data_IF_542097920996
#
_entry.id   IF_542097920996
#
_cell.length_a   1.000
_cell.length_b   1.000
_cell.length_c   1.000
_cell.angle_alpha   90.00
_cell.angle_beta   90.00
_cell.angle_gamma   90.00
#
_symmetry.space_group_name_H-M   'P 1'
#
loop_
_entity.id
_entity.type
_entity.pdbx_description
1 polymer ?
#
# COMPACT_ATOMS: atom_id res chain seq x y z
N UNK A 1 1.45 2.30 12.77
CA UNK A 1 2.22 3.03 13.63
C UNK A 1 4.19 2.39 13.61
N UNK A 2 4.83 3.32 13.31
CA UNK A 2 5.96 3.08 13.76
C UNK A 2 6.36 3.24 15.26
N UNK A 3 6.43 2.40 15.93
CA UNK A 3 6.80 2.92 17.36
C UNK A 3 8.23 1.92 17.28
N UNK A 4 9.17 3.08 17.74
CA UNK A 4 10.64 3.16 18.48
C UNK A 4 10.24 2.52 19.86
N UNK A 5 10.52 1.15 19.71
CA UNK A 5 11.32 0.18 20.57
C UNK A 5 12.37 -0.54 20.64
N UNK A 6 13.46 0.52 20.90
CA UNK A 6 14.69 -0.53 20.76
C UNK A 6 15.29 -1.63 21.77
N UNK A 7 14.56 -2.69 20.25
CA UNK A 7 15.41 -4.03 21.42
C UNK A 7 17.14 -3.97 20.80
N UNK A 8 17.36 -4.42 21.98
CA UNK A 8 19.50 -4.65 21.45
C UNK A 8 19.96 -4.75 20.36
N UNK A 9 18.90 -5.50 18.99
CA UNK A 9 19.33 -5.97 17.78
C UNK A 9 19.00 -4.57 16.60
N UNK A 10 18.84 -3.68 16.93
CA UNK A 10 19.20 -2.65 15.59
C UNK A 10 17.64 -2.44 15.17
N UNK A 11 16.57 -3.47 15.46
CA UNK A 11 15.98 -4.07 14.14
C UNK A 11 14.32 -3.13 14.63
N UNK A 12 14.03 -2.17 13.59
CA UNK A 12 12.84 -1.87 13.32
C UNK A 12 11.60 -2.14 13.70
N UNK A 13 10.48 -1.97 14.45
CA UNK A 13 9.08 -2.58 14.84
C UNK A 13 8.04 -2.00 14.00
N UNK A 14 8.16 -2.73 12.98
CA UNK A 14 7.59 -2.32 11.94
C UNK A 14 6.25 -2.90 12.56
N UNK A 15 4.97 -2.50 12.66
CA UNK A 15 3.31 -3.03 12.79
C UNK A 15 2.88 -3.58 11.36
N UNK A 16 2.93 -4.56 11.20
CA UNK A 16 2.94 -5.43 10.06
C UNK A 16 2.43 -6.43 10.10
N UNK A 17 1.39 -7.51 9.21
CA UNK A 17 0.78 -8.82 9.86
C UNK A 17 2.10 -9.53 9.81
N UNK A 18 1.77 -10.57 10.70
CA UNK A 18 3.12 -11.42 10.92
C UNK A 18 3.90 -11.78 9.93
N UNK A 19 3.05 -13.23 8.83
CA UNK A 19 3.60 -13.48 7.77
C UNK A 19 4.20 -12.94 6.66
N UNK A 20 4.25 -11.29 6.73
CA UNK A 20 5.06 -10.34 6.05
C UNK A 20 6.10 -9.92 6.55
N UNK A 21 5.93 -9.68 8.20
CA UNK A 21 7.19 -9.63 9.16
C UNK A 21 8.08 -10.89 9.07
N UNK A 22 7.67 -11.75 8.69
CA UNK A 22 9.11 -13.31 9.06
C UNK A 22 9.53 -12.83 7.62
N UNK A 23 9.09 -12.59 6.81
CA UNK A 23 9.72 -12.37 5.66
C UNK A 23 10.74 -11.05 4.73
N UNK A 24 10.19 -10.02 5.54
CA UNK A 24 10.74 -8.42 5.64
C UNK A 24 11.54 -8.51 6.29
N UNK A 25 11.72 -9.48 7.92
CA UNK A 25 12.65 -8.62 8.76
C UNK A 25 14.00 -8.14 8.35
N UNK A 26 14.81 -8.56 7.35
CA UNK A 26 15.96 -8.20 7.01
C UNK A 26 15.77 -6.82 6.41
N UNK A 27 14.74 -6.70 5.20
CA UNK A 27 14.46 -5.35 4.74
C UNK A 27 14.49 -4.11 6.03
N UNK A 28 13.82 -4.38 6.99
CA UNK A 28 13.64 -3.33 8.10
C UNK A 28 14.95 -3.02 8.36
N UNK A 29 16.13 -3.97 8.02
CA UNK A 29 17.37 -3.39 8.79
C UNK A 29 18.27 -2.73 8.01
N UNK A 30 17.95 -2.42 6.75
CA UNK A 30 18.67 -1.85 5.91
C UNK A 30 18.45 -0.27 5.76
N UNK A 31 20.03 0.05 5.58
CA UNK A 31 19.93 1.70 5.40
C UNK A 31 19.10 2.70 4.70
N UNK A 32 18.91 2.06 3.82
CA UNK A 32 17.31 2.78 2.98
C UNK A 32 15.99 3.02 4.03
N UNK A 33 15.81 1.88 4.35
CA UNK A 33 14.77 1.77 5.43
C UNK A 33 14.75 2.90 6.74
N UNK A 34 15.95 2.72 7.32
CA UNK A 34 16.08 3.52 8.37
C UNK A 34 16.02 5.28 8.10
N UNK A 35 16.44 5.58 7.00
CA UNK A 35 16.52 6.52 6.02
C UNK A 35 15.23 7.05 5.63
N UNK A 36 13.99 6.07 5.06
CA UNK A 36 12.64 6.18 4.30
C UNK A 36 11.88 6.48 6.00
N UNK A 37 12.12 5.81 6.89
CA UNK A 37 11.51 6.13 8.50
C UNK A 37 11.66 7.12 9.00
N UNK A 38 13.21 7.94 8.79
CA UNK A 38 12.98 9.22 9.46
C UNK A 38 12.58 10.12 8.34
N UNK A 39 12.74 10.06 6.95
CA UNK A 39 12.00 11.11 6.01
C UNK A 39 10.70 11.08 6.46
N UNK A 40 9.43 9.75 6.46
CA UNK A 40 7.99 9.89 6.37
C UNK A 40 7.62 10.37 7.98
N UNK A 41 8.61 10.14 9.09
CA UNK A 41 8.08 10.48 10.47
C UNK A 41 8.42 11.90 10.55
N UNK A 42 9.38 12.67 9.66
CA UNK A 42 9.23 14.13 9.79
C UNK A 42 8.35 14.76 9.05
N UNK A 43 7.90 14.74 7.72
CA UNK A 43 6.94 14.83 6.94
C UNK A 43 5.99 14.46 7.66
N UNK A 44 5.40 13.39 8.14
CA UNK A 44 3.95 13.30 8.99
C UNK A 44 3.82 14.33 10.48
N UNK A 45 5.47 15.24 10.72
CA UNK A 45 5.41 16.23 12.06
C UNK A 45 5.48 17.24 11.53
N UNK A 46 5.76 17.78 10.34
CA UNK A 46 5.46 18.94 9.64
C UNK A 46 4.50 19.12 8.40
N UNK A 47 4.11 18.31 7.81
CA UNK A 47 3.04 18.22 6.72
C UNK A 47 1.41 17.64 7.39
N UNK A 48 0.62 17.39 6.26
CA UNK A 48 -0.69 16.93 6.68
C UNK A 48 0.26 15.80 5.45
N UNK A 49 0.02 14.57 5.94
CA UNK A 49 0.10 13.26 5.06
C UNK A 49 -0.83 12.56 4.94
N UNK A 50 -0.80 11.51 3.61
CA UNK A 50 -2.05 10.07 3.85
C UNK A 50 -0.96 8.91 3.47
N UNK A 51 -1.61 7.98 3.57
CA UNK A 51 -2.77 7.41 4.22
C UNK A 51 -2.68 8.32 5.71
N UNK A 52 -3.31 8.24 7.19
CA UNK A 52 -2.97 8.48 8.22
C UNK A 52 -1.97 6.97 9.04
N UNK A 53 -1.23 7.60 9.88
CA UNK A 53 0.11 6.59 9.79
C UNK A 53 -0.36 5.29 10.34
N UNK A 54 -1.42 5.05 11.22
CA UNK A 54 -1.79 3.65 10.96
C UNK A 54 -2.08 2.66 10.40
N UNK A 55 -2.38 3.25 9.19
CA UNK A 55 -2.90 2.50 7.94
C UNK A 55 -1.70 3.02 7.14
N UNK A 56 -0.61 3.16 6.74
CA UNK A 56 0.33 2.93 6.03
C UNK A 56 0.62 1.28 5.34
N UNK A 57 0.32 0.46 6.29
CA UNK A 57 0.76 -0.89 5.99
C UNK A 57 -1.08 -1.66 5.93
N UNK A 58 -1.97 -1.35 5.79
CA UNK A 58 -3.06 -1.72 5.54
C UNK A 58 -3.32 -3.20 4.64
N UNK A 59 -2.46 -2.58 3.29
CA UNK A 59 -2.46 -3.90 1.94
C UNK A 59 -1.87 -5.18 2.81
N UNK A 60 -1.09 -4.56 3.86
CA UNK A 60 -0.17 -6.05 3.96
C UNK A 60 -0.87 -6.95 5.31
N UNK A 61 -1.86 -6.02 6.44
CA UNK A 61 -2.93 -6.32 7.55
C UNK A 61 -3.85 -7.30 6.69
N UNK A 62 -4.15 -6.44 5.70
CA UNK A 62 -5.38 -7.35 4.99
C UNK A 62 -5.41 -8.00 4.34
N UNK A 63 -4.14 -8.57 3.39
CA UNK A 63 -3.71 -9.31 2.98
C UNK A 63 -2.73 -10.31 3.06
N UNK A 64 -2.61 -11.17 4.11
CA UNK A 64 -1.67 -11.81 4.57
C UNK A 64 -0.75 -12.73 3.25
N UNK A 65 0.63 -12.74 3.45
CA UNK A 65 0.91 -13.16 2.58
C UNK A 65 0.80 -14.34 1.67
N UNK A 66 0.87 -15.96 2.78
CA UNK A 66 0.05 -16.81 2.22
C UNK A 66 -1.79 -16.72 1.56
N UNK A 67 -2.02 -15.55 1.53
CA UNK A 67 -3.23 -15.74 0.97
C UNK A 67 -3.29 -14.83 -0.17
N UNK A 68 -2.16 -14.17 -0.72
CA UNK A 68 -1.87 -13.33 -1.74
C UNK A 68 -2.27 -14.09 -3.54
N UNK A 69 -2.68 -13.72 -3.93
CA UNK A 69 -3.58 -14.73 -5.52
C UNK A 69 -3.00 -13.35 -6.44
N UNK A 70 -3.65 -12.40 -6.22
CA UNK A 70 -2.82 -10.93 -7.00
C UNK A 70 -2.47 -10.12 -6.46
N UNK A 71 -1.60 -9.53 -6.79
CA UNK A 71 -0.95 -8.10 -6.87
C UNK A 71 -1.81 -6.87 -7.82
N UNK A 72 -1.75 -6.08 -7.65
CA UNK A 72 -2.57 -4.81 -7.91
C UNK A 72 -2.03 -3.70 -7.41
N UNK A 73 -0.74 -3.62 -8.44
CA UNK A 73 0.52 -1.82 -8.28
C UNK A 73 -0.19 -0.50 -8.48
N UNK A 74 -0.53 0.45 -7.56
CA UNK A 74 -0.95 1.61 -8.00
C UNK A 74 0.25 2.32 -7.77
N UNK A 75 0.50 3.86 -7.91
CA UNK A 75 1.42 4.63 -7.86
C UNK A 75 1.61 5.18 -6.27
N UNK A 76 1.10 6.07 -5.98
CA UNK A 76 0.77 6.89 -4.70
C UNK A 76 -0.66 6.83 -4.06
N UNK A 77 -0.49 6.96 -2.86
CA UNK A 77 -2.38 7.06 -2.23
C UNK A 77 -2.74 8.54 -2.87
N UNK A 78 -3.89 7.86 -2.77
CA UNK A 78 -4.83 9.69 -2.94
C UNK A 78 -3.92 10.60 -1.81
N UNK A 79 -4.55 11.86 -2.40
CA UNK A 79 -3.61 12.38 -1.38
C UNK A 79 -4.98 13.96 -1.29
N UNK A 80 -6.24 13.70 -1.67
CA UNK A 80 -7.07 14.51 -1.05
C UNK A 80 -7.64 14.07 0.68
N UNK A 81 -8.04 14.92 1.13
CA UNK A 81 -8.57 14.77 2.49
C UNK A 81 -9.59 13.31 2.61
N UNK A 82 -9.49 12.45 3.62
CA UNK A 82 -10.53 11.54 3.65
C UNK A 82 -10.30 10.70 2.42
N UNK A 83 -9.14 10.35 1.64
CA UNK A 83 -9.75 10.04 0.80
C UNK A 83 -8.72 8.43 0.91
N UNK A 84 -7.65 8.50 1.31
CA UNK A 84 -6.45 7.25 1.07
C UNK A 84 -6.98 6.51 2.86
N UNK A 85 -6.84 5.05 2.52
CA UNK A 85 -6.91 4.36 3.38
C UNK A 85 -6.18 3.10 3.80
N UNK A 86 -4.65 3.20 2.73
CA UNK A 86 -3.80 2.69 2.67
C UNK A 86 -3.86 1.27 1.95
N UNK A 87 -4.51 1.61 0.79
CA UNK A 87 -5.02 0.63 -0.36
C UNK A 87 -4.71 1.10 -1.16
N UNK A 88 -4.11 0.49 -2.50
CA UNK A 88 -4.56 1.16 -3.41
C UNK A 88 -5.78 1.32 -4.60
N UNK A 89 -6.11 2.27 -4.75
CA UNK A 89 -7.34 2.50 -5.85
C UNK A 89 -8.13 2.44 -5.00
N UNK A 90 -8.09 2.42 -3.63
CA UNK A 90 -9.20 2.35 -2.31
C UNK A 90 -9.81 3.64 -1.68
N UNK A 91 -10.62 3.72 -1.33
CA UNK A 91 -11.27 5.32 -0.52
C UNK A 91 -11.87 4.96 0.37
N UNK A 92 -11.64 5.60 1.83
CA UNK A 92 -12.71 5.09 3.20
C UNK A 92 -14.31 5.50 2.17
N UNK A 93 -15.22 4.87 3.03
CA UNK A 93 -16.47 5.14 3.13
C UNK A 93 -17.05 6.24 2.62
N UNK A 94 -17.80 6.51 2.31
CA UNK A 94 -18.92 8.23 2.18
C UNK A 94 -17.94 8.76 1.78
N UNK A 95 -16.80 8.72 1.18
CA UNK A 95 -15.98 9.42 -0.05
C UNK A 95 -16.20 8.89 -1.50
N UNK A 96 -16.53 10.21 -2.44
CA UNK A 96 -16.40 10.16 -4.05
C UNK A 96 -15.77 9.44 -4.46
N UNK A 97 -15.82 8.46 -5.36
CA UNK A 97 -14.71 7.55 -6.45
C UNK A 97 -14.32 8.34 -7.25
N UNK A 98 -12.70 8.61 -7.00
CA UNK A 98 -12.14 9.41 -7.78
C UNK A 98 -12.15 8.93 -9.23
N UNK A 99 -11.71 9.29 -10.44
CA UNK A 99 -11.28 9.03 -11.72
C UNK A 99 -11.09 7.69 -11.88
N UNK A 100 -9.81 6.78 -11.16
CA UNK A 100 -9.21 5.70 -11.52
C UNK A 100 -10.30 4.51 -10.58
N UNK A 101 -10.86 4.98 -9.51
CA UNK A 101 -11.47 4.20 -8.98
C UNK A 101 -13.28 3.73 -9.93
N UNK A 102 -13.53 5.16 -10.41
CA UNK A 102 -15.06 5.05 -11.05
C UNK A 102 -14.68 4.36 -12.49
N UNK A 103 -13.26 4.75 -13.17
CA UNK A 103 -13.03 3.44 -14.46
C UNK A 103 -13.38 2.09 -14.26
N UNK A 104 -12.54 1.27 -13.11
CA UNK A 104 -12.35 -0.05 -12.65
C UNK A 104 -13.34 -0.59 -12.53
N UNK A 105 -14.37 0.43 -11.34
CA UNK A 105 -15.78 -0.38 -11.05
C UNK A 105 -16.58 0.05 -12.51
N UNK A 106 -16.52 0.63 -13.65
CA UNK A 106 -17.60 0.65 -14.88
C UNK A 106 -17.20 -0.46 -15.75
N UNK A 107 -15.55 -1.10 -15.75
CA UNK A 107 -14.74 -2.10 -16.49
C UNK A 107 -15.50 -3.23 -16.12
N UNK A 108 -15.64 -3.47 -14.31
CA UNK A 108 -16.11 -4.87 -13.32
C UNK A 108 -17.75 -4.79 -14.35
N UNK A 109 -18.44 -3.72 -13.95
CA UNK A 109 -20.31 -3.48 -14.17
C UNK A 109 -20.17 -4.15 -15.64
N UNK A 110 -19.45 -3.89 -16.62
CA UNK A 110 -19.96 -3.69 -17.53
C UNK A 110 -19.66 -5.44 -18.27
N UNK A 111 -18.13 -6.10 -17.61
CA UNK A 111 -17.96 -6.89 -17.90
C UNK A 111 -18.62 -8.41 -17.41
N UNK A 112 -18.65 -8.14 -16.32
CA UNK A 112 -19.54 -9.19 -15.32
C UNK A 112 -20.98 -8.97 -14.89
N UNK A 113 -21.38 -7.99 -15.68
CA UNK A 113 -23.08 -7.91 -15.61
C UNK A 113 -23.41 -7.00 -13.73
N UNK A 114 -22.70 -7.17 -12.93
CA UNK A 114 -22.98 -6.74 -11.81
C UNK A 114 -23.31 -5.01 -11.66
N UNK A 115 -23.88 -4.68 -10.50
CA UNK A 115 -24.20 -3.34 -9.89
C UNK A 115 -23.17 -3.08 -9.79
N UNK A 116 -22.71 -1.35 -10.19
CA UNK A 116 -21.98 -0.57 -9.85
C UNK A 116 -21.57 -0.21 -8.25
N UNK A 117 -20.71 -0.66 -7.82
CA UNK A 117 -20.24 -0.68 -6.32
C UNK A 117 -20.62 0.72 -5.72
N UNK A 118 -21.55 0.88 -4.50
CA UNK A 118 -21.75 1.87 -3.86
C UNK A 118 -20.62 2.05 -3.50
N UNK A 119 -19.66 1.77 -2.36
CA UNK A 119 -18.45 1.79 -1.17
C UNK A 119 -17.46 1.67 -2.50
N UNK A 120 -16.80 2.55 -2.12
CA UNK A 120 -15.14 2.64 -2.76
C UNK A 120 -13.91 2.31 -1.47
N UNK A 121 -14.34 1.74 -0.86
CA UNK A 121 -13.42 1.20 -0.29
C UNK A 121 -12.90 -0.72 -0.59
N UNK A 122 -12.32 -0.81 -0.93
CA UNK A 122 -12.05 -2.06 -1.14
C UNK A 122 -10.98 -3.75 -0.65
N UNK A 123 -11.31 -3.54 0.75
CA UNK A 123 -10.85 -4.33 2.13
C UNK A 123 -11.49 -5.82 1.77
N UNK A 124 -12.45 -5.41 1.33
CA UNK A 124 -13.61 -6.51 0.66
C UNK A 124 -12.30 -7.41 -0.28
N UNK A 125 -11.62 -6.67 -0.86
CA UNK A 125 -11.04 -7.42 -2.17
C UNK A 125 -9.70 -7.68 -1.58
N UNK A 126 -9.32 -6.90 -0.82
CA UNK A 126 -7.63 -6.91 0.25
C UNK A 126 -8.01 -8.55 1.13
N UNK A 127 -9.50 -8.61 1.32
CA UNK A 127 -9.68 -10.02 2.43
C UNK A 127 -9.59 -11.34 1.68
N UNK A 128 -10.00 -11.20 0.24
CA UNK A 128 -9.79 -12.04 -0.64
C UNK A 128 -8.40 -12.91 -1.38
N UNK A 129 -7.74 -12.03 -1.29
CA UNK A 129 -6.20 -12.24 -1.75
C UNK A 129 -5.82 -11.56 -2.66
N UNK A 130 -6.31 -10.28 -3.08
CA UNK A 130 -5.65 -9.40 -3.72
C UNK A 130 -4.89 -8.26 -3.20
N UNK A 131 -3.49 -7.77 -3.18
CA UNK A 131 -2.57 -7.28 -2.44
C UNK A 131 -2.68 -5.79 -3.30
N UNK A 132 -3.24 -4.96 -2.43
CA UNK A 132 -3.99 -3.86 -2.62
C UNK A 132 -2.21 -3.02 -2.57
N UNK A 133 -1.64 -3.14 -3.76
CA UNK A 133 -0.48 -2.24 -3.52
C UNK A 133 0.14 -1.20 -3.82
N UNK A 134 0.54 -0.11 -3.42
CA UNK A 134 1.46 1.54 -4.00
C UNK A 134 2.15 1.04 -4.20
N UNK A 135 3.10 1.56 -5.34
CA UNK A 135 4.68 1.85 -5.14
C UNK A 135 5.31 2.77 -4.42
N UNK A 136 5.01 4.23 -3.98
CA UNK A 136 4.96 4.84 -3.03
C UNK A 136 3.83 4.90 -1.72
N UNK A 137 3.97 4.25 -0.20
CA UNK A 137 2.92 4.25 0.60
C UNK A 137 2.66 5.50 1.37
N UNK A 138 3.25 6.56 1.25
CA UNK A 138 2.35 8.01 1.81
C UNK A 138 2.77 8.79 0.91
N UNK A 139 2.52 9.89 1.55
CA UNK A 139 1.96 10.96 0.06
C UNK A 139 1.75 12.41 0.94
N UNK A 140 1.98 13.41 0.41
CA UNK A 140 1.58 14.91 0.95
C UNK A 140 0.38 15.34 0.38
N UNK A 141 -0.57 15.76 1.56
CA UNK A 141 -1.40 17.13 0.76
C UNK A 141 -1.78 17.64 -0.37
N UNK A 142 -2.29 17.51 -1.16
CA UNK A 142 -2.50 17.81 -2.38
C UNK A 142 -1.43 18.25 -3.27
N UNK A 143 -0.27 17.06 -2.57
CA UNK A 143 0.67 16.87 -3.35
C UNK A 143 1.50 15.65 -3.98
N UNK A 144 0.62 15.01 -5.46
CA UNK A 144 0.62 14.03 -5.97
C UNK A 144 2.59 13.63 -5.88
N UNK A 145 2.96 12.32 -5.93
CA UNK A 145 4.18 12.00 -5.68
C UNK A 145 5.14 12.65 -5.07
N UNK A 146 4.77 13.90 -4.12
CA UNK A 146 6.00 14.20 -3.24
C UNK A 146 7.22 13.31 -2.40
N UNK A 147 6.26 11.96 -2.39
CA UNK A 147 7.65 11.11 -1.40
C UNK A 147 7.76 10.01 -2.29
N UNK A 148 7.73 10.17 -3.73
CA UNK A 148 8.76 9.47 -4.64
C UNK A 148 10.57 9.59 -4.22
N UNK A 149 11.09 8.49 -4.68
CA UNK A 149 12.60 8.41 -4.49
C UNK A 149 12.99 8.82 -3.27
N UNK A 150 12.21 8.36 -2.43
CA UNK A 150 12.39 8.42 -0.78
C UNK A 150 12.71 6.95 0.03
N UNK A 151 12.36 6.27 -1.23
CA UNK A 151 12.87 4.96 -0.72
C UNK A 151 11.85 4.00 -1.14
N UNK A 152 10.14 4.11 -0.57
CA UNK A 152 9.24 3.35 -0.83
C UNK A 152 9.34 2.67 -1.77
N UNK A 153 10.09 3.11 -3.23
CA UNK A 153 9.81 1.89 -4.41
C UNK A 153 11.09 1.23 -4.00
N UNK A 154 11.61 1.28 -3.55
CA UNK A 154 12.92 -0.05 -2.92
C UNK A 154 12.37 -0.84 -2.37
N UNK A 155 11.73 -0.46 -1.21
CA UNK A 155 10.74 -1.47 -0.46
C UNK A 155 9.37 -2.27 -0.98
N UNK A 156 9.25 -1.42 -2.19
CA UNK A 156 7.59 -2.30 -2.51
C UNK A 156 8.41 -3.13 -3.73
N UNK A 157 9.64 -3.15 -4.53
CA UNK A 157 9.90 -3.98 -5.28
C UNK A 157 10.56 -5.04 -4.53
N UNK A 158 10.78 -4.97 -3.75
CA UNK A 158 11.72 -5.87 -2.26
C UNK A 158 10.40 -6.47 -2.45
N UNK A 159 9.30 -6.69 -2.13
CA UNK A 159 7.98 -6.64 -1.46
C UNK A 159 7.20 -7.82 -2.48
N UNK A 160 6.93 -7.31 -4.11
CA UNK A 160 6.85 -7.93 -4.91
C UNK A 160 7.68 -8.86 -5.41
N UNK A 161 9.01 -9.22 -5.20
CA UNK A 161 10.21 -9.68 -5.31
C UNK A 161 9.47 -10.92 -4.36
N UNK A 162 9.25 -10.31 -3.22
CA UNK A 162 8.61 -11.63 -1.53
C UNK A 162 7.77 -12.67 -2.12
N UNK A 163 6.93 -11.68 -3.03
CA UNK A 163 5.63 -12.28 -3.40
C UNK A 163 6.10 -13.72 -4.30
N UNK A 164 6.60 -13.03 -5.76
CA UNK A 164 6.96 -13.87 -6.38
C UNK A 164 7.86 -14.75 -6.26
N UNK A 165 8.64 -14.92 -5.02
CA UNK A 165 9.90 -16.11 -4.28
C UNK A 165 9.29 -16.98 -3.79
N UNK A 166 7.74 -16.67 -2.62
CA UNK A 166 7.20 -17.17 -1.78
C UNK A 166 5.72 -17.66 -2.43
N UNK A 167 5.11 -17.40 -3.70
CA UNK A 167 4.02 -17.47 -3.62
C UNK A 167 3.44 -18.13 -4.79
N UNK A 168 2.69 -19.18 -4.85
CA UNK A 168 2.35 -20.04 -6.11
C UNK A 168 1.59 -18.97 -7.30
N UNK A 169 1.36 -19.35 -8.54
CA UNK A 169 0.35 -19.15 -9.47
C UNK A 169 -0.17 -17.45 -8.56
N UNK A 170 0.34 -16.27 -8.68
CA UNK A 170 -0.25 -15.15 -8.16
C UNK A 170 0.04 -14.61 -9.83
N UNK A 171 -1.18 -13.80 -10.03
CA UNK A 171 -1.61 -12.74 -10.82
C UNK A 171 -1.12 -11.38 -10.22
N UNK A 172 -0.24 -10.90 -11.31
CA UNK A 172 0.30 -9.54 -11.66
C UNK A 172 -0.47 -8.34 -12.36
N UNK A 173 -1.02 -7.63 -12.04
CA UNK A 173 -1.97 -6.84 -12.45
C UNK A 173 -1.11 -5.08 -12.87
N UNK A 174 -0.60 -5.11 -13.57
CA UNK A 174 0.34 -3.99 -14.23
C UNK A 174 -0.50 -2.67 -14.46
N UNK A 175 -1.01 -1.96 -14.30
CA UNK A 175 -1.95 -0.71 -14.94
C UNK A 175 -1.53 0.73 -15.08
N UNK A 176 -1.33 0.94 -16.42
CA UNK A 176 -0.98 2.45 -16.52
C UNK A 176 0.86 1.76 -17.30
N UNK A 177 1.04 3.19 -17.51
CA UNK A 177 3.29 2.82 -18.07
C UNK A 177 3.32 2.92 -16.38
N UNK A 178 3.01 3.48 -15.28
CA UNK A 178 4.19 3.75 -14.16
C UNK A 178 4.65 2.44 -13.58
N UNK A 179 3.51 1.22 -14.15
CA UNK A 179 3.35 -0.14 -13.43
C UNK A 179 4.45 -1.20 -13.93
N UNK A 180 4.98 -0.44 -15.25
CA UNK A 180 5.71 -1.18 -16.48
C UNK A 180 6.81 -1.70 -15.84
#
# INVERSE_FOLDING_TARGET
TIRQYGNKTGIMNVSIHQSWKEVLQEEFSKPYFEQLVLFVKREYSENICYPKGQQIFSAFNHCPLPKVKVVLLGQDPYHGAGQANGLCFSVNDGIAHPPSLVNIFKEISDDVALPYPISGNLERWATQGVLLLNATLTVRANEAGSHQHQGWETFTDNVIKTVSDNCEHVVFMLWGSFAK
#
